data_IF_966464517195
#
_entry.id   IF_966464517195
#
_cell.length_a   1.000
_cell.length_b   1.000
_cell.length_c   1.000
_cell.angle_alpha   90.00
_cell.angle_beta   90.00
_cell.angle_gamma   90.00
#
_symmetry.space_group_name_H-M   'P 1'
#
loop_
_entity.id
_entity.type
_entity.pdbx_description
1 polymer ?
#
# COMPACT_ATOMS: atom_id res chain seq x y z
N UNK A 1 -2.50 4.55 27.89
CA UNK A 1 -3.07 3.79 26.44
C UNK A 1 -3.09 4.65 25.62
N UNK A 2 -1.88 5.16 24.62
CA UNK A 2 -2.11 6.02 23.61
C UNK A 2 -1.09 5.69 22.42
N UNK A 3 -0.35 4.76 22.63
CA UNK A 3 0.74 4.17 21.62
C UNK A 3 0.31 3.69 20.55
N UNK A 4 -0.64 2.16 20.99
CA UNK A 4 -0.92 0.97 20.97
C UNK A 4 -1.58 0.72 19.64
N UNK A 5 -1.80 1.99 19.18
CA UNK A 5 -3.28 2.27 18.49
C UNK A 5 -2.16 3.24 16.95
N UNK A 6 -1.14 4.24 17.51
CA UNK A 6 -0.05 4.75 16.59
C UNK A 6 1.07 3.77 15.64
N UNK A 7 1.54 2.69 16.62
CA UNK A 7 2.21 1.61 15.67
C UNK A 7 1.89 1.15 14.62
N UNK A 8 0.53 0.77 14.93
CA UNK A 8 0.07 -0.06 13.45
C UNK A 8 -0.56 1.10 12.23
N UNK A 9 -0.81 2.17 13.03
CA UNK A 9 -0.73 3.04 11.55
C UNK A 9 0.65 3.69 11.13
N UNK A 10 1.53 3.86 12.06
CA UNK A 10 2.56 4.06 11.22
C UNK A 10 3.13 2.83 10.26
N UNK A 11 2.99 2.00 10.72
CA UNK A 11 3.43 0.86 9.99
C UNK A 11 2.32 0.42 8.23
N UNK A 12 1.06 1.39 8.60
CA UNK A 12 0.40 1.64 7.41
C UNK A 12 0.83 2.72 6.77
N UNK A 13 1.54 3.56 7.30
CA UNK A 13 2.10 4.68 6.30
C UNK A 13 3.02 4.93 5.83
N UNK A 14 4.24 3.91 6.27
CA UNK A 14 5.45 3.41 6.21
C UNK A 14 5.37 2.74 5.09
N UNK A 15 4.65 1.62 5.07
CA UNK A 15 4.26 0.40 4.12
C UNK A 15 3.34 0.92 2.69
N UNK A 16 2.30 2.11 2.51
CA UNK A 16 1.75 3.08 1.82
C UNK A 16 3.02 3.86 1.04
N UNK A 17 3.59 4.44 1.76
CA UNK A 17 5.34 5.22 1.40
C UNK A 17 6.03 4.34 0.35
N UNK A 18 6.19 3.21 1.33
CA UNK A 18 7.13 2.59 0.30
C UNK A 18 6.86 2.18 -1.42
N UNK A 19 5.24 1.53 -1.01
CA UNK A 19 4.70 1.25 -2.06
C UNK A 19 4.67 2.43 -3.35
N UNK A 20 4.26 3.79 -2.81
CA UNK A 20 4.30 5.13 -3.75
C UNK A 20 5.66 5.01 -4.83
N UNK A 21 6.60 4.62 -3.13
CA UNK A 21 8.33 4.82 -4.41
C UNK A 21 8.18 3.82 -5.28
N UNK A 22 8.06 2.26 -5.28
CA UNK A 22 8.14 1.59 -6.23
C UNK A 22 7.48 1.20 -7.28
N UNK A 23 6.32 2.30 -6.96
CA UNK A 23 5.42 2.41 -8.16
C UNK A 23 5.96 3.48 -9.03
N UNK A 24 6.99 4.66 -8.33
CA UNK A 24 7.11 5.92 -9.35
C UNK A 24 8.27 5.11 -10.03
N UNK A 25 9.22 4.86 -9.40
CA UNK A 25 10.44 3.91 -9.56
C UNK A 25 10.57 2.79 -10.95
N UNK A 26 9.08 2.05 -10.93
CA UNK A 26 8.62 1.28 -11.57
C UNK A 26 7.78 1.71 -12.72
N UNK A 27 7.86 3.07 -13.05
CA UNK A 27 7.12 3.93 -13.79
C UNK A 27 7.99 5.04 -14.92
N UNK A 28 9.23 4.58 -13.86
CA UNK A 28 10.37 5.53 -14.75
C UNK A 28 11.14 4.71 -15.50
N UNK A 29 10.58 4.62 -16.75
CA UNK A 29 11.35 3.87 -17.91
C UNK A 29 11.15 2.50 -18.27
N UNK A 30 9.72 2.15 -17.84
CA UNK A 30 9.14 0.92 -18.22
C UNK A 30 8.39 1.46 -19.50
N UNK A 31 8.66 0.06 -20.53
CA UNK A 31 7.60 0.09 -21.43
C UNK A 31 6.29 -0.27 -21.33
N UNK A 32 5.06 -0.25 -22.21
CA UNK A 32 3.50 -0.16 -21.88
C UNK A 32 3.36 -1.57 -21.01
N UNK A 33 4.12 -2.61 -21.35
CA UNK A 33 3.70 -3.59 -21.12
C UNK A 33 3.90 -3.90 -19.82
N UNK A 34 5.23 -3.78 -18.90
CA UNK A 34 5.56 -3.26 -18.03
C UNK A 34 4.84 -2.27 -16.81
N UNK A 35 4.54 -0.98 -17.50
CA UNK A 35 3.17 -0.44 -16.73
C UNK A 35 2.17 -0.97 -16.09
N UNK A 36 1.40 -2.04 -17.07
CA UNK A 36 0.63 -2.84 -17.36
C UNK A 36 0.40 -3.63 -16.15
N UNK A 37 1.84 -4.65 -15.62
CA UNK A 37 2.26 -5.07 -14.49
C UNK A 37 2.06 -4.68 -13.07
N UNK A 38 3.14 -3.86 -13.52
CA UNK A 38 2.67 -2.70 -12.61
C UNK A 38 1.75 -1.65 -11.81
N UNK A 39 0.50 -1.63 -12.45
CA UNK A 39 -0.77 -1.55 -12.18
C UNK A 39 -1.44 -2.64 -11.51
N UNK A 40 -1.10 -3.61 -12.39
CA UNK A 40 -1.84 -5.02 -11.69
C UNK A 40 -1.15 -5.41 -10.09
N UNK A 41 0.13 -4.79 -9.77
CA UNK A 41 0.58 -5.23 -8.69
C UNK A 41 0.07 -3.88 -7.42
N UNK A 42 -0.14 -2.61 -8.10
CA UNK A 42 -0.41 -1.39 -7.47
C UNK A 42 -2.02 -2.12 -7.00
N UNK A 43 -2.98 -2.62 -8.30
CA UNK A 43 -4.37 -3.19 -7.99
C UNK A 43 -4.41 -3.89 -6.43
N UNK A 44 -3.47 -4.84 -6.60
CA UNK A 44 -3.74 -5.61 -5.54
C UNK A 44 -2.80 -5.56 -3.86
N UNK A 45 -2.38 -4.22 -3.99
CA UNK A 45 -1.90 -3.75 -3.03
C UNK A 45 -3.11 -3.02 -2.16
N UNK A 46 -3.56 -2.42 -3.19
CA UNK A 46 -4.65 -1.21 -2.73
C UNK A 46 -5.76 -2.18 -1.75
N UNK A 47 -5.86 -3.43 -2.81
CA UNK A 47 -6.90 -4.58 -2.31
C UNK A 47 -6.23 -5.13 -0.88
N UNK A 48 -5.12 -5.17 -0.76
CA UNK A 48 -4.97 -5.74 0.66
C UNK A 48 -4.70 -4.54 1.95
N UNK A 49 -4.49 -3.59 1.37
CA UNK A 49 -4.89 -2.33 2.63
C UNK A 49 -6.32 -1.98 2.24
N UNK A 50 -6.97 -2.17 1.61
CA UNK A 50 -8.34 -2.02 1.95
C UNK A 50 -9.31 -3.12 3.03
N UNK A 51 -8.42 -4.92 2.88
CA UNK A 51 -8.83 -5.09 3.69
C UNK A 51 -7.99 -5.50 5.22
N UNK A 52 -7.07 -4.28 5.26
CA UNK A 52 -6.64 -4.37 6.50
C UNK A 52 -6.97 -3.33 6.89
N UNK A 53 -7.50 -2.17 6.72
CA UNK A 53 -8.46 -0.84 6.62
C UNK A 53 -9.64 -1.62 7.65
N UNK A 54 -10.15 -3.20 6.29
CA UNK A 54 -11.48 -3.09 7.13
C UNK A 54 -11.57 -3.88 8.42
N UNK A 55 -10.60 -4.31 8.19
CA UNK A 55 -9.92 -5.32 9.88
C UNK A 55 -9.69 -4.56 10.69
N UNK A 56 -9.24 -3.40 10.61
CA UNK A 56 -9.03 -2.22 11.35
C UNK A 56 -10.84 -1.73 12.12
N UNK A 57 -11.51 -1.02 11.34
CA UNK A 57 -12.85 -1.07 11.34
C UNK A 57 -13.70 -1.71 12.11
N UNK A 58 -13.43 -3.11 11.49
CA UNK A 58 -14.81 -3.97 11.80
C UNK A 58 -14.45 -4.50 13.59
N UNK A 59 -13.30 -4.08 14.06
CA UNK A 59 -12.99 -4.35 15.28
C UNK A 59 -12.72 -3.40 16.14
N UNK A 60 -13.49 -1.99 15.91
CA UNK A 60 -13.71 -0.77 16.75
C UNK A 60 -15.38 -0.85 17.00
#
# INVERSE_FOLDING_TARGET
>A
MGYEVWVPVAGLLVVAAMMVTVVYLALRGTSASGRAVVLMAVAEVIRALAAVIRSFWGRV
#
